data_IF_679642727817
#
_entry.id   IF_679642727817
#
_cell.length_a   1.000
_cell.length_b   1.000
_cell.length_c   1.000
_cell.angle_alpha   90.00
_cell.angle_beta   90.00
_cell.angle_gamma   90.00
#
_symmetry.space_group_name_H-M   'P 1'
#
loop_
_entity.id
_entity.type
_entity.pdbx_description
1 polymer ?
#
# COMPACT_ATOMS: atom_id res chain seq x y z
N UNK A 1 30.37 1.41 -5.48
CA UNK A 1 29.28 1.73 -5.76
C UNK A 1 28.55 0.18 -5.74
N UNK A 2 27.43 0.15 -4.38
CA UNK A 2 27.13 -1.35 -4.89
C UNK A 2 25.78 -1.18 -5.46
N UNK A 3 25.77 -2.52 -5.80
CA UNK A 3 24.88 -2.70 -6.83
C UNK A 3 23.24 -2.59 -6.51
N UNK A 4 22.36 -2.60 -7.32
CA UNK A 4 21.18 -2.47 -6.61
C UNK A 4 20.53 -3.72 -6.30
N UNK A 5 19.94 -4.25 -5.45
CA UNK A 5 19.67 -4.73 -5.20
C UNK A 5 18.26 -6.13 -5.88
N UNK A 6 17.94 -6.45 -6.66
CA UNK A 6 17.38 -6.90 -7.54
C UNK A 6 16.19 -8.01 -7.10
N UNK A 7 15.06 -8.05 -7.02
CA UNK A 7 14.11 -8.74 -6.89
C UNK A 7 13.83 -9.49 -8.57
N UNK A 8 14.34 -10.87 -8.73
CA UNK A 8 14.17 -11.25 -10.37
C UNK A 8 12.62 -12.14 -10.68
N UNK A 9 11.46 -11.92 -9.52
CA UNK A 9 10.46 -12.16 -9.90
C UNK A 9 9.96 -11.16 -10.33
N UNK A 10 10.24 -10.01 -9.38
CA UNK A 10 9.43 -8.57 -9.27
C UNK A 10 10.58 -7.32 -9.99
N UNK A 11 11.17 -7.39 -11.06
CA UNK A 11 12.51 -6.40 -11.15
C UNK A 11 12.19 -5.56 -11.00
N UNK A 12 11.30 -4.99 -11.18
CA UNK A 12 10.37 -3.48 -10.90
C UNK A 12 10.60 -2.96 -9.30
N UNK A 13 10.57 -3.68 -8.38
CA UNK A 13 10.50 -3.40 -7.40
C UNK A 13 12.13 -3.03 -6.50
N UNK A 14 12.06 -1.94 -6.03
CA UNK A 14 12.96 -0.66 -4.97
C UNK A 14 12.95 -1.53 -3.51
N UNK A 15 14.04 -2.87 -3.80
CA UNK A 15 14.16 -3.79 -2.94
C UNK A 15 14.66 -3.11 -1.04
N UNK A 16 15.52 -2.16 -1.37
CA UNK A 16 15.84 -1.36 -0.28
C UNK A 16 14.71 -0.29 0.63
N UNK A 17 13.97 0.28 -0.49
CA UNK A 17 13.02 1.26 0.03
C UNK A 17 12.07 0.01 0.58
N UNK A 18 11.49 -1.21 -0.07
CA UNK A 18 10.31 -2.13 0.40
C UNK A 18 10.74 -2.49 1.49
N UNK A 19 12.42 -3.24 2.08
CA UNK A 19 12.71 -3.09 3.06
C UNK A 19 12.70 -2.26 4.25
N UNK A 20 12.79 -1.04 3.99
CA UNK A 20 12.96 0.19 5.22
C UNK A 20 11.43 0.61 5.36
N UNK A 21 10.62 0.34 4.34
CA UNK A 21 9.00 0.38 4.68
C UNK A 21 8.22 -0.77 5.07
N UNK A 22 8.65 -1.75 5.50
CA UNK A 22 8.45 -3.01 5.95
C UNK A 22 8.57 -2.43 7.56
N UNK A 23 9.82 -2.51 7.50
CA UNK A 23 11.00 -2.55 9.15
C UNK A 23 9.77 -0.83 10.04
N UNK A 24 9.89 0.07 9.24
CA UNK A 24 8.64 1.40 9.57
C UNK A 24 7.62 0.98 9.94
N UNK A 25 6.57 -0.34 9.00
CA UNK A 25 5.69 -0.47 9.49
C UNK A 25 5.24 -1.31 10.60
N UNK A 26 6.45 -2.12 10.96
CA UNK A 26 6.66 -3.05 11.88
C UNK A 26 6.91 -2.92 13.22
N UNK A 27 7.70 -1.36 13.25
CA UNK A 27 8.03 -0.05 14.60
C UNK A 27 7.32 0.15 14.94
N UNK A 28 5.36 0.84 14.09
CA UNK A 28 5.22 1.06 14.92
C UNK A 28 4.19 0.76 15.75
N UNK A 29 4.15 2.02 17.24
CA UNK A 29 3.94 2.10 18.05
C UNK A 29 2.30 1.49 18.80
N UNK A 30 1.31 0.85 19.55
CA UNK A 30 0.15 1.09 19.71
C UNK A 30 -0.21 2.30 20.07
N UNK A 31 0.58 3.38 20.31
CA UNK A 31 0.36 4.74 20.65
C UNK A 31 -0.37 5.61 18.88
N UNK A 32 1.02 5.22 17.93
CA UNK A 32 0.66 5.98 16.89
C UNK A 32 -0.55 5.23 16.14
N UNK A 33 -0.90 3.42 16.36
CA UNK A 33 -1.86 2.79 15.25
C UNK A 33 -3.53 2.57 16.18
N UNK A 34 -3.54 3.12 17.45
CA UNK A 34 -5.18 3.09 18.14
C UNK A 34 -5.61 4.49 18.43
N UNK A 35 -4.61 5.80 17.92
CA UNK A 35 -5.10 6.92 18.36
C UNK A 35 -6.86 7.43 17.06
N UNK A 36 -6.60 8.65 17.03
CA UNK A 36 -7.90 9.19 15.64
C UNK A 36 -6.94 9.01 14.25
N UNK A 37 -8.19 8.37 13.54
CA UNK A 37 -7.62 7.85 12.31
C UNK A 37 -6.86 8.69 11.35
N UNK A 38 -6.99 9.73 11.49
CA UNK A 38 -6.40 11.31 10.65
C UNK A 38 -4.69 10.90 11.23
N UNK A 39 -4.25 10.49 12.95
CA UNK A 39 -3.33 10.55 12.70
C UNK A 39 -2.57 9.56 12.35
N UNK A 40 -3.60 8.46 13.17
CA UNK A 40 -3.10 6.80 12.56
C UNK A 40 -3.00 6.74 10.47
N UNK A 41 -3.45 7.00 9.97
CA UNK A 41 -3.13 7.59 8.56
C UNK A 41 -2.00 8.53 8.21
N UNK A 42 -1.84 9.34 8.83
CA UNK A 42 -0.01 10.19 8.65
C UNK A 42 0.73 9.37 8.95
N UNK A 43 0.78 8.32 10.35
CA UNK A 43 1.98 7.31 10.36
C UNK A 43 1.98 6.20 9.79
N UNK A 44 0.68 5.88 8.62
CA UNK A 44 0.80 4.72 7.52
C UNK A 44 1.47 5.36 6.94
N UNK A 45 1.13 6.33 6.13
CA UNK A 45 1.86 7.39 4.89
C UNK A 45 3.19 7.09 5.28
N UNK A 46 3.37 7.75 5.95
CA UNK A 46 5.23 7.94 7.06
C UNK A 46 5.90 6.66 6.76
N UNK A 47 5.41 6.02 7.11
CA UNK A 47 5.99 4.04 7.18
C UNK A 47 5.51 3.21 5.78
N UNK A 48 4.88 4.09 5.11
CA UNK A 48 4.98 3.14 3.60
C UNK A 48 6.08 4.43 2.55
N UNK A 49 6.85 5.55 3.26
CA UNK A 49 7.26 6.70 2.30
C UNK A 49 6.68 7.42 1.94
N UNK A 50 5.62 8.06 2.20
CA UNK A 50 4.77 8.55 1.30
C UNK A 50 4.42 10.07 2.03
N UNK A 51 4.65 11.13 1.39
CA UNK A 51 4.27 12.46 2.10
C UNK A 51 2.56 12.67 2.52
N UNK A 52 2.01 13.32 2.88
CA UNK A 52 0.66 13.70 3.25
C UNK A 52 0.31 14.70 2.64
N UNK A 53 0.01 14.92 1.53
CA UNK A 53 -0.64 15.73 0.33
C UNK A 53 -1.80 15.39 -0.05
N UNK A 54 -2.50 16.49 0.28
CA UNK A 54 -4.28 16.47 0.26
C UNK A 54 -4.38 17.48 -0.48
N UNK A 55 -3.92 18.37 -0.67
CA UNK A 55 -3.79 19.52 -1.57
C UNK A 55 -3.68 19.67 -2.72
N UNK A 56 -3.42 18.60 -3.81
CA UNK A 56 -2.80 18.79 -5.00
C UNK A 56 -4.44 17.73 -5.71
N UNK A 57 -4.38 18.10 -7.36
CA UNK A 57 -5.02 17.46 -8.15
C UNK A 57 -4.52 15.87 -8.24
N UNK A 58 -5.58 14.82 -8.68
CA UNK A 58 -5.44 13.65 -8.84
C UNK A 58 -3.92 13.38 -9.68
N UNK A 59 -3.17 12.49 -9.44
CA UNK A 59 -1.86 12.52 -10.35
C UNK A 59 -1.19 13.25 -10.25
N UNK A 60 -0.94 14.40 -8.81
CA UNK A 60 0.00 15.12 -8.71
C UNK A 60 0.60 15.02 -7.59
N UNK A 61 0.52 13.65 -7.50
CA UNK A 61 1.19 13.28 -5.64
C UNK A 61 -0.29 13.53 -4.38
N UNK A 62 -1.25 13.95 -4.97
CA UNK A 62 -2.20 13.40 -3.82
C UNK A 62 -2.41 12.06 -3.48
N UNK A 63 -2.34 11.93 -1.93
CA UNK A 63 -2.47 10.74 -1.20
C UNK A 63 -3.40 10.66 -0.45
N UNK A 64 -4.44 11.81 -0.40
CA UNK A 64 -5.74 11.51 0.10
C UNK A 64 -6.36 10.31 0.78
N UNK A 65 -6.61 9.44 -0.77
CA UNK A 65 -7.40 8.63 -0.85
C UNK A 65 -6.22 7.25 0.06
N UNK A 66 -4.98 7.06 0.13
CA UNK A 66 -4.60 5.84 0.00
C UNK A 66 -4.50 5.59 1.67
N UNK A 67 -5.15 4.83 1.89
CA UNK A 67 -5.44 3.79 2.77
C UNK A 67 -6.91 4.31 3.48
N UNK A 68 -7.32 5.45 2.59
CA UNK A 68 -8.80 5.87 3.60
C UNK A 68 -10.23 5.00 1.96
N UNK A 69 -9.79 4.64 1.59
CA UNK A 69 -10.89 3.98 0.49
C UNK A 69 -10.42 2.41 0.47
N UNK A 70 -11.53 1.42 -0.46
CA UNK A 70 -11.23 -0.11 0.02
C UNK A 70 -10.05 -0.80 -1.06
N UNK A 71 -9.30 0.40 -1.97
CA UNK A 71 -8.92 0.12 -3.30
C UNK A 71 -7.42 0.59 -3.00
N UNK A 72 -7.45 1.56 -2.78
CA UNK A 72 -6.12 2.03 -2.29
C UNK A 72 -5.01 1.76 -1.41
N UNK A 73 -4.88 0.33 -0.76
CA UNK A 73 -3.93 -0.16 0.27
C UNK A 73 -3.07 -0.38 0.65
N UNK A 74 -2.44 -1.01 -1.25
CA UNK A 74 -1.16 -1.25 -1.10
C UNK A 74 0.16 -0.12 -1.26
N UNK A 75 1.45 -0.20 -0.21
CA UNK A 75 1.83 0.43 -0.08
C UNK A 75 3.34 -0.14 -1.02
N UNK A 76 3.14 0.31 -2.15
CA UNK A 76 4.35 -0.04 -2.87
C UNK A 76 5.47 0.63 -3.52
N UNK A 77 6.74 0.22 -3.57
CA UNK A 77 7.85 0.42 -3.60
C UNK A 77 8.50 -0.12 -4.75
N UNK A 78 8.90 0.81 -5.64
CA UNK A 78 8.85 0.61 -7.32
C UNK A 78 10.30 1.52 -7.64
N UNK A 79 11.53 0.60 -8.81
CA UNK A 79 12.07 1.31 -9.27
C UNK A 79 12.00 2.88 -9.51
N UNK A 80 12.73 3.67 -10.06
CA UNK A 80 12.03 5.26 -10.65
C UNK A 80 12.41 4.88 -11.90
N UNK A 81 12.85 3.82 -12.40
CA UNK A 81 12.70 3.68 -14.07
C UNK A 81 11.15 3.08 -14.35
N UNK A 82 10.66 2.43 -13.36
CA UNK A 82 9.25 1.82 -14.00
C UNK A 82 8.40 2.91 -13.07
N UNK A 83 8.84 3.47 -12.57
CA UNK A 83 7.50 4.36 -11.79
C UNK A 83 6.41 4.97 -13.01
N UNK A 84 6.82 5.70 -14.03
CA UNK A 84 6.54 6.06 -14.85
C UNK A 84 5.65 5.43 -15.61
N UNK A 85 5.76 3.90 -15.45
CA UNK A 85 4.94 2.77 -16.71
C UNK A 85 3.36 3.46 -16.35
N UNK A 86 2.74 2.98 -17.46
CA UNK A 86 1.08 3.22 -17.67
C UNK A 86 0.58 1.12 -17.46
N UNK A 87 -0.94 1.67 -16.90
CA UNK A 87 -1.58 0.72 -17.12
C UNK A 87 -1.74 -0.13 -18.70
N UNK A 88 -1.53 0.39 -19.55
CA UNK A 88 -1.63 -0.32 -21.07
C UNK A 88 -3.15 -1.23 -20.61
N UNK A 89 -3.91 -1.49 -20.08
CA UNK A 89 -5.29 -1.78 -20.08
C UNK A 89 -4.86 -3.49 -19.23
N UNK A 90 -3.82 -3.54 -19.30
CA UNK A 90 -3.40 -4.83 -18.20
C UNK A 90 -4.35 -4.70 -16.43
N UNK A 91 -4.69 -4.44 -16.14
CA UNK A 91 -5.56 -4.21 -14.71
C UNK A 91 -6.90 -3.31 -15.03
N UNK A 92 -7.67 -4.68 -14.80
CA UNK A 92 -9.09 -4.34 -14.95
C UNK A 92 -9.44 -3.28 -14.55
N UNK A 93 -10.41 -2.21 -14.78
CA UNK A 93 -10.88 -0.90 -13.77
C UNK A 93 -10.03 -0.16 -13.87
N UNK A 94 -8.78 -0.21 -14.08
CA UNK A 94 -7.59 1.22 -14.23
C UNK A 94 -7.52 1.56 -15.55
N UNK A 95 -7.00 2.82 -15.26
CA UNK A 95 -7.30 3.65 -16.80
C UNK A 95 -5.96 3.34 -17.72
N UNK A 96 -6.01 2.77 -18.46
CA UNK A 96 -4.96 2.72 -19.88
C UNK A 96 -3.82 3.91 -19.76
N UNK A 97 -3.96 5.29 -19.73
CA UNK A 97 -2.76 6.16 -19.39
C UNK A 97 -2.69 6.68 -18.16
N UNK A 98 -2.50 5.71 -17.02
CA UNK A 98 -2.61 5.80 -15.70
C UNK A 98 -1.04 6.49 -15.02
N UNK A 99 -0.16 7.97 -15.67
CA UNK A 99 0.37 8.41 -15.20
C UNK A 99 1.13 8.36 -14.06
N UNK A 100 1.36 8.24 -13.44
CA UNK A 100 1.40 7.75 -11.49
C UNK A 100 2.77 8.99 -11.85
N UNK A 101 3.74 9.06 -12.12
CA UNK A 101 4.86 8.99 -12.13
C UNK A 101 5.50 10.45 -11.71
N UNK A 102 5.09 11.17 -11.92
CA UNK A 102 5.47 12.41 -11.41
C UNK A 102 4.61 12.35 -10.05
N UNK A 103 3.59 11.72 -9.59
CA UNK A 103 2.53 11.79 -8.33
C UNK A 103 3.64 11.34 -7.26
N UNK A 104 4.32 9.61 -7.86
CA UNK A 104 5.00 9.28 -7.31
C UNK A 104 6.18 9.95 -6.89
N UNK A 105 6.87 10.69 -7.51
CA UNK A 105 8.51 11.41 -7.58
C UNK A 105 8.30 12.62 -6.25
N UNK A 106 6.97 13.05 -7.00
CA UNK A 106 6.06 14.07 -5.59
C UNK A 106 5.89 13.91 -4.07
N UNK A 107 5.08 12.55 -3.90
CA UNK A 107 4.87 12.17 -2.75
C UNK A 107 5.75 11.49 -2.01
N UNK A 108 7.05 11.15 -2.47
CA UNK A 108 7.92 9.84 -1.74
C UNK A 108 9.22 10.66 -1.38
N UNK A 109 9.16 9.98 0.13
CA UNK A 109 9.70 10.48 1.07
C UNK A 109 11.39 9.64 0.71
N UNK A 110 12.22 10.67 0.54
CA UNK A 110 13.67 9.84 0.08
C UNK A 110 14.46 8.76 1.02
N UNK A 111 14.30 9.65 2.50
CA UNK A 111 14.36 8.80 3.28
C UNK A 111 14.53 6.83 3.41
N UNK A 112 13.56 6.57 2.54
CA UNK A 112 13.34 5.13 2.85
C UNK A 112 14.30 4.47 1.35
N UNK A 113 15.37 5.26 0.77
CA UNK A 113 16.24 4.99 -0.17
C UNK A 113 16.00 5.40 -1.64
N UNK A 114 16.25 5.01 -2.72
CA UNK A 114 16.07 5.49 -4.25
C UNK A 114 14.98 4.52 -4.36
N UNK A 115 14.36 4.97 -5.46
CA UNK A 115 12.92 4.71 -6.33
C UNK A 115 11.95 5.74 -5.62
N UNK A 116 10.60 5.43 -5.75
CA UNK A 116 9.75 5.48 -4.98
C UNK A 116 8.77 4.86 -4.20
N UNK A 117 7.53 5.68 -3.84
CA UNK A 117 6.64 4.59 -3.03
C UNK A 117 5.11 5.36 -3.79
N UNK A 118 3.85 4.61 -3.61
CA UNK A 118 2.87 4.62 -3.88
C UNK A 118 1.74 4.27 -3.45
N UNK A 119 0.66 4.29 -3.29
CA UNK A 119 -0.50 3.68 -2.65
C UNK A 119 -1.15 3.10 -3.92
N UNK A 120 -0.79 2.11 -4.39
CA UNK A 120 -1.65 1.33 -5.55
C UNK A 120 -2.83 0.85 -4.99
N UNK A 121 -3.91 0.36 -6.11
CA UNK A 121 -5.23 -0.33 -6.40
C UNK A 121 -4.77 -1.79 -6.11
N UNK A 122 -5.48 -2.50 -5.04
CA UNK A 122 -5.35 -3.55 -4.64
C UNK A 122 -6.67 -4.69 -5.25
N UNK A 123 -7.19 -4.06 -6.67
CA UNK A 123 -7.62 -4.85 -7.49
C UNK A 123 -7.08 -5.81 -8.31
N UNK A 124 -7.28 -7.16 -7.89
CA UNK A 124 -7.19 -8.73 -8.41
C UNK A 124 -5.77 -9.10 -7.69
N UNK A 125 -5.45 -8.30 -6.24
CA UNK A 125 -5.00 -8.96 -5.31
C UNK A 125 -5.24 -10.48 -4.38
N UNK A 126 -6.62 -10.67 -4.76
CA UNK A 126 -6.89 -12.22 -4.13
C UNK A 126 -6.38 -13.32 -5.49
N UNK A 127 -5.99 -13.00 -6.82
CA UNK A 127 -5.45 -13.94 -7.30
C UNK A 127 -3.93 -14.48 -6.71
N UNK A 128 -3.40 -15.83 -7.31
CA UNK A 128 -2.13 -16.56 -7.59
C UNK A 128 -1.51 -16.43 -8.84
N UNK A 129 -0.38 -15.38 -9.08
CA UNK A 129 -0.06 -14.61 -8.43
C UNK A 129 -1.15 -13.48 -8.54
N UNK A 130 -0.65 -12.39 -8.03
CA UNK A 130 -1.63 -11.23 -7.39
C UNK A 130 -1.33 -10.91 -9.23
N UNK A 131 -2.53 -10.05 -8.99
CA UNK A 131 -2.65 -8.84 -10.22
C UNK A 131 -3.06 -7.54 -10.23
N UNK A 132 -2.46 -7.56 -9.23
CA UNK A 132 -3.07 -5.83 -8.55
C UNK A 132 -1.87 -4.81 -9.63
N UNK A 133 -2.06 -3.41 -9.30
CA UNK A 133 -1.22 -2.67 -10.04
C UNK A 133 0.17 -2.62 -9.52
N UNK A 134 0.51 -2.83 -8.10
CA UNK A 134 2.40 -3.15 -8.23
C UNK A 134 2.15 -4.23 -8.57
N UNK A 135 1.78 -5.69 -9.05
CA UNK A 135 2.23 -6.47 -9.45
C UNK A 135 2.40 -6.69 -10.97
N UNK A 136 1.29 -5.88 -11.77
CA UNK A 136 1.48 -6.02 -12.69
C UNK A 136 1.97 -4.92 -13.77
N UNK A 137 1.60 -3.44 -13.43
CA UNK A 137 1.80 -2.42 -13.88
C UNK A 137 3.57 -2.22 -13.63
N UNK A 138 3.63 -2.08 -12.24
CA UNK A 138 4.83 -1.87 -11.88
C UNK A 138 6.03 -2.81 -12.01
N UNK A 139 5.73 -4.49 -12.20
CA UNK A 139 6.34 -5.27 -11.68
C UNK A 139 7.03 -5.55 -10.06
N UNK A 140 6.28 -5.04 -9.62
CA UNK A 140 6.80 -4.95 -7.91
C UNK A 140 6.24 -5.24 -6.63
N UNK A 141 6.96 -6.36 -6.09
CA UNK A 141 5.98 -6.72 -4.04
C UNK A 141 5.23 -4.95 -3.70
N UNK A 142 4.81 -5.40 -2.78
CA UNK A 142 4.77 -4.19 -2.06
C UNK A 142 5.37 -4.68 -0.68
N UNK A 143 5.75 -3.71 -0.06
CA UNK A 143 6.20 -3.24 1.01
C UNK A 143 5.04 -3.89 2.12
N UNK A 144 3.60 -3.59 2.02
CA UNK A 144 2.80 -3.76 3.13
C UNK A 144 1.68 -3.39 2.59
N UNK A 145 0.27 -4.30 2.71
CA UNK A 145 -0.75 -3.22 2.56
C UNK A 145 -1.45 -3.86 3.49
N UNK A 146 -2.80 -2.22 3.84
CA UNK A 146 -4.01 -2.20 4.76
C UNK A 146 -5.07 -3.26 4.62
N UNK A 147 -5.21 -4.00 5.55
CA UNK A 147 -6.57 -5.11 5.43
C UNK A 147 -6.99 -4.60 6.60
N UNK A 148 -8.56 -4.57 6.30
CA UNK A 148 -9.54 -4.33 7.97
C UNK A 148 -10.38 -5.64 8.12
N UNK A 149 -10.37 -5.91 9.44
CA UNK A 149 -10.55 -7.21 10.21
C UNK A 149 -12.06 -7.60 10.25
N UNK A 150 -12.65 -8.42 9.77
CA UNK A 150 -13.95 -9.07 10.26
C UNK A 150 -14.28 -9.44 11.78
N UNK A 151 -15.29 -9.27 12.19
CA UNK A 151 -16.74 -9.40 11.86
C UNK A 151 -16.94 -7.57 12.21
N UNK A 152 -16.54 -6.54 12.85
CA UNK A 152 -16.89 -5.51 13.07
C UNK A 152 -15.96 -4.20 12.31
N UNK A 153 -15.07 -4.67 11.89
CA UNK A 153 -13.67 -3.94 11.13
C UNK A 153 -13.46 -2.63 11.46
N UNK A 154 -13.04 -2.70 13.08
CA UNK A 154 -12.69 -1.48 13.99
C UNK A 154 -11.16 -2.15 14.02
N UNK A 155 -10.62 -2.96 13.41
CA UNK A 155 -9.39 -3.34 13.45
C UNK A 155 -9.09 -3.12 12.01
N UNK A 156 -7.69 -3.26 11.98
CA UNK A 156 -6.40 -3.40 11.02
C UNK A 156 -5.74 -4.17 10.87
N UNK A 157 -4.92 -4.89 9.97
CA UNK A 157 -3.62 -5.48 9.72
C UNK A 157 -3.08 -4.58 8.91
N UNK A 158 -1.62 -4.97 8.56
CA UNK A 158 -0.62 -4.75 7.91
C UNK A 158 -0.03 -5.78 8.01
N UNK A 159 0.03 -6.18 5.88
CA UNK A 159 0.44 -8.12 5.97
C UNK A 159 1.29 -7.37 4.64
N UNK A 160 2.63 -8.42 4.83
CA UNK A 160 4.02 -7.90 3.99
C UNK A 160 2.79 -8.90 2.23
N UNK A 161 4.04 -8.95 1.29
CA UNK A 161 3.41 -9.08 0.02
C UNK A 161 3.36 -10.83 0.11
N UNK A 162 3.71 -11.60 1.51
CA UNK A 162 4.13 -12.92 1.53
C UNK A 162 2.21 -12.80 2.67
N UNK A 163 2.04 -12.41 2.88
CA UNK A 163 0.76 -12.17 3.40
C UNK A 163 1.14 -12.36 5.23
N UNK A 164 2.04 -11.99 5.61
CA UNK A 164 2.59 -12.38 6.84
C UNK A 164 2.22 -11.19 7.37
N UNK A 165 1.92 -10.89 9.14
CA UNK A 165 1.47 -9.64 9.48
C UNK A 165 2.60 -9.02 10.17
N UNK A 166 2.50 -8.13 9.88
CA UNK A 166 3.67 -6.78 10.61
C UNK A 166 3.18 -6.04 11.53
N UNK A 167 1.88 -5.21 11.41
CA UNK A 167 1.28 -4.88 12.73
C UNK A 167 0.20 -4.67 12.32
N UNK A 168 -0.95 -4.25 13.77
CA UNK A 168 -2.10 -4.24 13.95
C UNK A 168 -2.55 -2.90 14.60
N UNK A 169 -3.87 -2.12 14.32
CA UNK A 169 -4.09 -1.00 14.79
C UNK A 169 -5.79 -1.08 14.93
N UNK A 170 -6.62 -0.90 16.43
CA UNK A 170 -7.69 -0.28 16.31
C UNK A 170 -7.90 1.18 16.28
N UNK A 171 -8.23 1.80 15.62
CA UNK A 171 -8.07 3.34 15.41
C UNK A 171 -9.54 3.89 16.01
N UNK A 172 -9.59 5.04 16.67
CA UNK A 172 -11.09 5.60 16.57
C UNK A 172 -11.11 7.04 15.63
N UNK A 173 -12.13 7.79 15.98
CA UNK A 173 -12.22 8.68 15.46
C UNK A 173 -13.01 8.68 13.63
N UNK A 174 -12.96 9.22 12.73
CA UNK A 174 -13.78 9.54 11.50
C UNK A 174 -13.02 8.37 10.58
N UNK A 175 -13.40 6.94 10.58
CA UNK A 175 -12.73 5.82 10.28
C UNK A 175 -13.46 6.33 8.58
N UNK A 176 -12.40 5.28 7.94
CA UNK A 176 -13.02 5.09 6.54
C UNK A 176 -14.85 4.37 6.41
N UNK A 177 -15.71 4.88 5.92
CA UNK A 177 -16.91 3.87 6.12
C UNK A 177 -16.93 2.51 5.93
N UNK A 178 -18.01 2.15 6.92
CA UNK A 178 -17.91 0.74 7.41
C UNK A 178 -18.00 -0.38 5.82
N UNK A 179 -18.91 0.41 4.55
CA UNK A 179 -18.71 -0.09 3.79
C UNK A 179 -17.29 -0.30 2.71
N UNK A 180 -16.31 0.64 3.00
CA UNK A 180 -15.26 0.85 2.37
C UNK A 180 -14.36 -0.54 2.73
N UNK A 181 -14.14 -0.41 4.37
CA UNK A 181 -13.74 -1.20 5.25
C UNK A 181 -14.19 -2.93 4.59
N UNK A 182 -15.55 -3.15 4.36
CA UNK A 182 -15.96 -4.47 4.24
C UNK A 182 -15.40 -4.55 2.84
N UNK A 183 -15.44 -3.75 1.86
CA UNK A 183 -15.21 -4.33 0.58
C UNK A 183 -13.74 -4.38 0.39
N UNK A 184 -12.51 -3.51 1.51
CA UNK A 184 -11.45 -4.08 1.43
C UNK A 184 -11.44 -5.68 1.97
N UNK A 185 -11.56 -5.96 2.97
CA UNK A 185 -11.48 -7.31 3.09
C UNK A 185 -11.79 -7.93 1.84
N UNK A 186 -13.33 -8.00 1.55
CA UNK A 186 -14.14 -8.92 0.50
C UNK A 186 -12.93 -8.57 -0.65
N UNK A 187 -11.80 -8.10 -1.19
CA UNK A 187 -11.47 -8.13 -1.87
C UNK A 187 -10.14 -8.88 -2.11
N UNK A 188 -9.47 -9.16 -0.43
CA UNK A 188 -8.64 -10.29 0.04
C UNK A 188 -8.75 -11.46 0.46
N UNK A 189 -10.42 -11.80 0.18
CA UNK A 189 -10.96 -12.36 1.13
C UNK A 189 -10.78 -13.82 0.00
N UNK A 190 -10.38 -15.36 0.47
CA UNK A 190 -9.71 -16.44 0.12
C UNK A 190 -8.14 -16.41 -0.52
N UNK A 191 -7.81 -15.25 -0.30
CA UNK A 191 -6.13 -15.09 -0.42
C UNK A 191 -5.29 -15.29 0.64
N UNK A 192 -3.62 -15.15 0.60
CA UNK A 192 -2.91 -14.72 1.77
C UNK A 192 -2.96 -13.89 2.82
N UNK A 193 -3.45 -13.00 2.04
CA UNK A 193 -3.49 -11.31 2.71
C UNK A 193 -4.68 -11.42 3.19
N UNK A 194 -5.53 -12.24 3.57
CA UNK A 194 -6.74 -12.65 4.24
C UNK A 194 -6.57 -13.02 5.82
N UNK A 195 -6.00 -14.27 5.61
CA UNK A 195 -5.04 -15.03 7.04
C UNK A 195 -4.85 -13.74 8.40
N UNK A 196 -4.35 -13.69 8.52
CA UNK A 196 -3.78 -12.32 9.54
C UNK A 196 -5.17 -11.80 9.83
N UNK A 197 -6.10 -11.11 9.10
CA UNK A 197 -7.18 -10.36 9.00
C UNK A 197 -7.83 -11.49 9.90
N UNK A 198 -8.48 -12.33 9.80
CA UNK A 198 -8.98 -13.64 10.07
C UNK A 198 -9.08 -14.17 11.28
N UNK A 199 -7.84 -14.39 11.87
CA UNK A 199 -7.29 -14.68 12.86
C UNK A 199 -7.12 -13.85 14.33
N UNK A 200 -7.72 -12.90 13.80
CA UNK A 200 -7.67 -11.53 15.10
C UNK A 200 -9.55 -11.57 15.21
N UNK A 201 -10.14 -12.12 14.45
CA UNK A 201 -11.68 -12.35 14.89
C UNK A 201 -12.19 -13.68 15.66
#
# INVERSE_FOLDING_TARGET
MVLPQVDPEYPGTAVERMMNARRRASSLSPAELNGDWAEVRRHLLSAAGLRDITNAPPGQGNTSHAFNDYNHCDATCMMGTVAHNTNEGQVPGIARGNLLGPGVEVASLPELGPGGSWSTCTNGCHLDPPQDVAHIQFRSRIAWKLVWCPPDFGTFVLVDDAGAQLNKGTPSGRLPALTERRANFQIVQGSKYAAAALALG
#
